data_IF_571306748751
#
_entry.id   IF_571306748751
#
_cell.length_a   1.000
_cell.length_b   1.000
_cell.length_c   1.000
_cell.angle_alpha   90.00
_cell.angle_beta   90.00
_cell.angle_gamma   90.00
#
_symmetry.space_group_name_H-M   'P 1'
#
loop_
_entity.id
_entity.type
_entity.pdbx_description
1 polymer ?
#
# COMPACT_ATOMS: atom_id res chain seq x y z
N UNK A 1 -53.92 3.81 -0.33
CA UNK A 1 -53.18 5.06 -0.16
C UNK A 1 -51.70 4.07 -0.20
N UNK A 2 -51.28 4.84 -1.37
CA UNK A 2 -50.07 4.59 -2.11
C UNK A 2 -48.76 5.64 -1.69
N UNK A 3 -48.12 5.08 -0.57
CA UNK A 3 -47.15 6.10 -0.49
C UNK A 3 -46.05 6.47 -1.45
N UNK A 4 -46.27 6.96 -2.05
CA UNK A 4 -44.58 7.40 -3.51
C UNK A 4 -43.50 8.11 -2.59
N UNK A 5 -42.48 7.57 -2.74
CA UNK A 5 -41.19 8.63 -2.62
C UNK A 5 -40.98 9.36 -3.52
N UNK A 6 -40.75 10.75 -3.35
CA UNK A 6 -40.17 12.20 -3.92
C UNK A 6 -38.64 11.24 -4.65
N UNK A 7 -39.14 11.13 -6.17
CA UNK A 7 -37.22 11.36 -6.61
C UNK A 7 -36.45 12.15 -6.18
N UNK A 8 -35.08 12.00 -6.59
CA UNK A 8 -33.92 12.35 -6.18
C UNK A 8 -34.22 13.78 -7.15
N UNK A 9 -33.08 14.51 -6.37
CA UNK A 9 -32.94 15.94 -7.14
C UNK A 9 -31.84 15.63 -8.19
N UNK A 10 -32.12 16.48 -9.35
CA UNK A 10 -30.32 16.40 -10.46
C UNK A 10 -29.55 17.06 -9.93
N UNK A 11 -28.29 16.49 -9.85
CA UNK A 11 -27.23 17.07 -9.81
C UNK A 11 -26.81 18.17 -11.06
N UNK A 12 -25.92 19.42 -10.31
CA UNK A 12 -25.10 20.13 -11.22
C UNK A 12 -24.24 20.14 -11.97
N UNK A 13 -23.89 20.92 -12.81
CA UNK A 13 -22.81 20.31 -13.51
C UNK A 13 -21.15 20.19 -12.67
N UNK A 14 -20.56 19.28 -12.77
CA UNK A 14 -19.12 19.10 -11.60
C UNK A 14 -19.69 18.64 -10.26
N UNK A 15 -21.32 18.33 -9.50
CA UNK A 15 -21.72 18.13 -8.48
C UNK A 15 -20.96 16.16 -8.65
N UNK A 16 -20.31 15.55 -7.35
CA UNK A 16 -20.24 14.31 -7.14
C UNK A 16 -21.57 13.85 -6.93
N UNK A 17 -21.62 12.38 -7.60
CA UNK A 17 -22.43 11.56 -7.42
C UNK A 17 -22.46 10.81 -6.54
N UNK A 18 -23.09 10.36 -5.67
CA UNK A 18 -23.14 9.77 -4.25
C UNK A 18 -24.26 8.17 -4.69
N UNK A 19 -23.77 7.28 -4.69
CA UNK A 19 -24.38 6.07 -5.05
C UNK A 19 -25.17 6.30 -4.23
N UNK A 20 -26.75 6.18 -4.11
CA UNK A 20 -27.42 5.51 -2.27
C UNK A 20 -27.08 5.03 -1.96
N UNK A 21 -26.92 3.49 -2.37
CA UNK A 21 -26.78 2.15 -1.80
C UNK A 21 -25.05 1.93 -1.17
N UNK A 22 -24.28 3.18 -1.59
CA UNK A 22 -23.15 2.85 -1.03
C UNK A 22 -23.09 4.30 0.15
N UNK A 23 -23.57 3.43 1.75
CA UNK A 23 -22.98 4.03 2.67
C UNK A 23 -21.74 4.31 3.10
N UNK A 24 -21.00 5.57 3.48
CA UNK A 24 -19.35 5.87 4.03
C UNK A 24 -19.38 4.39 4.84
N UNK A 25 -17.69 3.58 5.27
CA UNK A 25 -17.73 2.95 5.83
C UNK A 25 -17.43 3.21 7.25
N UNK A 26 -17.99 2.76 7.64
CA UNK A 26 -18.09 3.31 9.28
C UNK A 26 -17.25 2.26 10.30
N UNK A 27 -17.65 1.21 9.80
CA UNK A 27 -16.65 0.16 10.65
C UNK A 27 -15.63 -0.49 10.15
N UNK A 28 -14.95 -0.95 10.94
CA UNK A 28 -13.85 -1.64 10.79
C UNK A 28 -14.02 -2.73 9.38
N UNK A 29 -14.83 -3.60 9.12
CA UNK A 29 -15.59 -4.26 8.40
C UNK A 29 -15.52 -3.70 7.21
N UNK A 30 -16.37 -2.60 7.56
CA UNK A 30 -16.61 -2.16 6.24
C UNK A 30 -15.42 -1.68 5.35
N UNK A 31 -14.15 -0.47 5.95
CA UNK A 31 -13.31 -0.10 5.72
C UNK A 31 -12.52 -1.47 5.01
N UNK A 32 -12.77 -2.85 5.70
CA UNK A 32 -12.10 -4.37 4.96
C UNK A 32 -12.36 -4.21 3.83
N UNK A 33 -13.98 -4.47 3.70
CA UNK A 33 -14.75 -5.25 2.82
C UNK A 33 -14.23 -4.11 1.17
N UNK A 34 -14.17 -2.58 1.66
CA UNK A 34 -14.37 -1.11 0.62
C UNK A 34 -12.87 -1.43 0.23
N UNK A 35 -11.85 -2.58 0.75
CA UNK A 35 -10.44 -2.46 0.41
C UNK A 35 -9.88 -1.45 0.76
N UNK A 36 -10.30 -0.09 1.84
CA UNK A 36 -9.45 1.44 1.81
C UNK A 36 -8.48 0.93 3.27
N UNK A 37 -8.87 -0.19 3.66
CA UNK A 37 -7.15 -0.56 4.54
C UNK A 37 -5.91 -1.20 4.33
N UNK A 38 -6.14 -1.48 2.90
CA UNK A 38 -5.21 -1.83 2.10
C UNK A 38 -4.43 -1.21 1.15
N UNK A 39 -5.46 0.04 0.93
CA UNK A 39 -4.71 0.92 -0.19
C UNK A 39 -3.55 1.28 0.49
N UNK A 40 -3.18 1.94 1.14
CA UNK A 40 -1.65 2.53 1.64
C UNK A 40 -0.75 1.19 1.85
N UNK A 41 -1.27 -0.02 1.42
CA UNK A 41 -0.26 -1.36 1.32
C UNK A 41 -0.28 -1.85 0.07
N UNK A 42 -0.85 -1.41 -0.99
CA UNK A 42 -0.61 -1.25 -2.24
C UNK A 42 -0.03 -0.16 -3.21
N UNK A 43 0.59 0.89 -2.36
CA UNK A 43 1.06 2.07 -2.89
C UNK A 43 2.39 1.64 -2.49
N UNK A 44 2.67 1.33 -1.17
CA UNK A 44 4.09 0.90 -0.35
C UNK A 44 4.47 -0.48 -0.81
N UNK A 45 3.64 -1.36 -1.19
CA UNK A 45 4.09 -2.81 -1.33
C UNK A 45 5.19 -2.88 -2.27
N UNK A 46 5.01 -2.73 -3.78
CA UNK A 46 5.84 -3.01 -4.82
C UNK A 46 6.95 -2.28 -4.05
N UNK A 47 7.17 -0.96 -3.45
CA UNK A 47 8.36 -0.94 -3.03
C UNK A 47 9.42 -1.55 -2.07
N UNK A 48 8.60 -1.72 -1.09
CA UNK A 48 9.10 -2.75 -0.25
C UNK A 48 9.58 -3.84 -0.57
N UNK A 49 8.75 -4.77 -1.50
CA UNK A 49 9.06 -5.92 -2.32
C UNK A 49 10.34 -6.00 -3.02
N UNK A 50 10.30 -4.56 -4.14
CA UNK A 50 11.53 -3.98 -4.98
C UNK A 50 12.70 -4.00 -4.27
N UNK A 51 12.51 -3.74 -2.83
CA UNK A 51 13.86 -3.38 -2.04
C UNK A 51 14.58 -5.29 -1.53
N UNK A 52 13.60 -6.16 -1.26
CA UNK A 52 13.80 -7.36 -1.07
C UNK A 52 14.45 -8.15 -2.00
N UNK A 53 13.51 -7.75 -3.68
CA UNK A 53 13.89 -8.34 -4.13
C UNK A 53 15.23 -7.97 -5.23
N UNK A 54 15.75 -6.95 -5.23
CA UNK A 54 16.39 -5.69 -5.64
C UNK A 54 17.98 -5.95 -4.47
N UNK A 55 18.38 -7.31 -4.68
CA UNK A 55 19.66 -7.69 -3.53
C UNK A 55 20.71 -7.23 -4.87
N UNK A 56 21.36 -6.19 -5.22
CA UNK A 56 23.30 -6.41 -5.94
C UNK A 56 23.36 -5.28 -5.75
N UNK A 57 23.18 -4.63 -4.12
CA UNK A 57 24.50 -3.75 -3.86
C UNK A 57 23.76 -2.96 -2.56
N UNK A 58 23.68 -3.35 -1.67
CA UNK A 58 23.57 -3.24 -0.13
C UNK A 58 25.09 -2.00 0.17
N UNK A 59 24.97 -1.04 -0.34
CA UNK A 59 26.04 -0.28 -0.04
C UNK A 59 26.32 0.36 1.41
N UNK A 60 26.26 -0.86 1.99
CA UNK A 60 27.06 -0.42 3.31
C UNK A 60 28.05 -0.73 2.87
N UNK A 61 29.07 -0.28 3.44
CA UNK A 61 30.47 -0.37 3.55
C UNK A 61 30.38 -1.21 4.74
N UNK A 62 31.66 -2.23 4.71
CA UNK A 62 31.57 -3.50 5.30
C UNK A 62 32.64 -2.86 6.58
N UNK A 63 32.15 -3.18 7.53
CA UNK A 63 33.40 -2.37 9.08
C UNK A 63 34.75 -2.94 8.72
N UNK A 64 35.63 -1.66 8.92
CA UNK A 64 37.16 -1.98 8.66
C UNK A 64 37.70 -2.97 9.17
N UNK A 65 37.49 -4.03 10.08
CA UNK A 65 37.40 -5.36 10.57
C UNK A 65 37.32 -6.60 9.90
N UNK A 66 35.82 -6.19 9.13
CA UNK A 66 35.85 -7.14 8.31
C UNK A 66 36.49 -6.91 6.56
N UNK A 67 36.66 -5.96 6.64
CA UNK A 67 37.24 -5.28 5.52
C UNK A 67 38.47 -5.80 5.28
N UNK A 68 39.46 -6.08 6.44
CA UNK A 68 40.87 -6.71 6.43
C UNK A 68 41.01 -8.09 6.62
N UNK A 69 40.02 -8.85 7.00
CA UNK A 69 39.50 -10.20 7.03
C UNK A 69 40.10 -10.65 5.50
N UNK A 70 38.94 -9.92 4.48
CA UNK A 70 39.00 -10.17 3.33
C UNK A 70 39.94 -9.69 2.58
N UNK A 71 40.51 -9.09 2.76
CA UNK A 71 42.32 -8.64 2.26
C UNK A 71 43.26 -9.57 2.86
N UNK A 72 43.28 -9.96 3.91
CA UNK A 72 43.89 -11.18 4.38
C UNK A 72 43.86 -12.61 4.06
N UNK A 73 42.43 -12.36 3.23
CA UNK A 73 41.78 -14.01 2.64
C UNK A 73 41.55 -15.06 3.22
N UNK A 74 40.95 -14.56 4.70
CA UNK A 74 40.86 -14.97 5.63
C UNK A 74 39.19 -15.88 5.73
N UNK A 75 38.18 -14.99 4.97
CA UNK A 75 36.99 -15.44 4.68
C UNK A 75 36.79 -15.62 3.52
N UNK A 76 37.57 -16.87 2.70
CA UNK A 76 37.08 -17.21 1.44
C UNK A 76 36.85 -18.48 1.38
N UNK A 77 35.71 -18.96 1.61
CA UNK A 77 34.85 -20.09 1.84
C UNK A 77 34.50 -20.25 0.41
N UNK A 78 34.95 -21.39 -0.50
CA UNK A 78 34.91 -21.46 -1.82
C UNK A 78 33.28 -21.74 -2.03
#
# INVERSE_FOLDING_TARGET
MFIRKKPPRAHAPGEPLLHENHPRPVTRRDFMAAGLMSGPAMVIGPAWLAALLKSRSAGAALSPDIQALLTASQCNVP
#
